data_IF_953143314565
#
_entry.id   IF_953143314565
#
_cell.length_a   1.000
_cell.length_b   1.000
_cell.length_c   1.000
_cell.angle_alpha   90.00
_cell.angle_beta   90.00
_cell.angle_gamma   90.00
#
_symmetry.space_group_name_H-M   'P 1'
#
loop_
_entity.id
_entity.type
_entity.pdbx_description
1 polymer ?
#
# COMPACT_ATOMS: atom_id res chain seq x y z
N UNK A 1 29.14 -41.53 11.47
CA UNK A 1 29.95 -39.82 12.24
C UNK A 1 28.93 -38.52 12.25
N UNK A 2 28.91 -38.11 13.66
CA UNK A 2 27.61 -37.22 13.66
C UNK A 2 28.33 -35.98 13.52
N UNK A 3 26.83 -34.56 13.38
CA UNK A 3 26.49 -33.67 14.78
C UNK A 3 25.57 -33.28 14.32
N UNK A 4 24.26 -33.46 14.70
CA UNK A 4 23.30 -32.48 14.94
C UNK A 4 23.66 -31.54 15.78
N UNK A 5 22.95 -30.18 15.00
CA UNK A 5 23.07 -29.28 16.30
C UNK A 5 22.00 -28.31 16.28
N UNK A 6 21.02 -28.61 16.73
CA UNK A 6 19.70 -27.61 17.56
C UNK A 6 19.93 -27.14 18.90
N UNK A 7 19.71 -26.01 18.93
CA UNK A 7 19.81 -25.05 20.05
C UNK A 7 18.20 -24.02 19.86
N UNK A 8 17.30 -24.79 20.94
CA UNK A 8 16.50 -23.52 21.46
C UNK A 8 16.91 -22.39 22.50
N UNK A 9 15.68 -22.15 23.42
CA UNK A 9 15.72 -21.02 23.87
C UNK A 9 15.24 -19.58 23.16
N UNK A 10 14.67 -18.98 23.28
CA UNK A 10 13.17 -18.96 24.92
C UNK A 10 13.92 -17.62 25.71
N UNK A 11 13.03 -16.46 25.74
CA UNK A 11 13.05 -15.77 27.12
C UNK A 11 12.16 -14.89 26.92
N UNK A 12 10.55 -14.77 27.55
CA UNK A 12 9.90 -13.90 27.74
C UNK A 12 10.42 -12.79 28.51
N UNK A 13 9.37 -11.70 28.38
CA UNK A 13 9.44 -11.14 29.65
C UNK A 13 7.92 -10.66 29.77
N UNK A 14 7.11 -10.77 30.45
CA UNK A 14 5.48 -10.12 31.10
C UNK A 14 6.46 -9.07 31.77
N UNK A 15 5.29 -7.89 31.50
CA UNK A 15 4.64 -6.65 32.71
C UNK A 15 3.16 -6.66 32.36
N UNK A 16 2.61 -6.77 33.65
CA UNK A 16 1.14 -6.58 33.60
C UNK A 16 1.43 -5.05 34.24
N UNK A 17 0.25 -4.70 34.32
CA UNK A 17 -0.50 -3.64 35.55
C UNK A 17 -1.52 -2.79 34.88
N UNK A 18 -2.78 -2.58 35.11
CA UNK A 18 -3.61 -1.42 34.90
C UNK A 18 -5.53 -1.40 34.86
N UNK A 19 -6.05 -1.91 35.42
CA UNK A 19 -7.32 -2.09 35.76
C UNK A 19 -7.58 -0.83 36.36
N UNK A 20 -8.72 0.01 35.85
CA UNK A 20 -9.28 1.27 35.64
C UNK A 20 -10.72 1.35 34.88
N UNK A 21 -11.90 0.91 35.81
CA UNK A 21 -12.88 0.59 35.57
C UNK A 21 -13.61 2.19 35.54
N UNK A 22 -14.64 2.93 34.67
CA UNK A 22 -15.14 4.04 34.77
C UNK A 22 -16.29 3.31 34.88
N UNK A 23 -17.36 4.50 36.05
CA UNK A 23 -19.31 4.00 35.69
C UNK A 23 -19.60 4.31 35.00
N UNK A 24 -20.43 3.91 35.27
CA UNK A 24 -21.87 3.31 34.46
C UNK A 24 -22.76 4.56 34.77
N UNK A 25 -22.84 5.20 33.73
CA UNK A 25 -23.33 6.83 33.48
C UNK A 25 -24.58 6.27 32.61
N UNK A 26 -26.09 6.97 33.81
CA UNK A 26 -27.26 6.72 33.23
C UNK A 26 -27.45 7.62 31.71
N UNK A 27 -28.37 6.87 31.43
CA UNK A 27 -29.22 7.08 29.88
C UNK A 27 -29.93 8.20 30.16
N UNK A 28 -29.89 9.59 29.63
CA UNK A 28 -30.68 10.50 29.48
C UNK A 28 -31.72 10.00 28.54
N UNK A 29 -32.59 10.80 28.27
CA UNK A 29 -33.79 10.59 27.24
C UNK A 29 -33.31 11.17 25.75
N UNK A 30 -32.64 10.63 25.08
CA UNK A 30 -32.22 11.89 23.82
C UNK A 30 -34.00 12.39 22.90
N UNK A 31 -33.81 13.75 23.38
CA UNK A 31 -34.80 14.54 22.75
C UNK A 31 -34.85 14.62 20.98
N UNK A 32 -36.10 14.43 20.19
CA UNK A 32 -35.91 14.32 18.95
C UNK A 32 -35.07 15.34 18.12
N UNK A 33 -34.08 15.19 17.29
CA UNK A 33 -33.36 15.90 16.41
C UNK A 33 -34.42 16.36 15.67
N UNK A 34 -34.97 17.40 15.43
CA UNK A 34 -35.35 18.27 13.91
C UNK A 34 -34.35 18.43 13.06
N UNK A 35 -34.69 17.25 12.13
CA UNK A 35 -33.54 17.47 10.73
C UNK A 35 -33.78 19.02 10.03
N UNK A 36 -33.04 19.52 9.68
CA UNK A 36 -32.73 20.91 9.46
C UNK A 36 -32.23 20.86 7.44
N UNK A 37 -33.10 20.85 6.47
CA UNK A 37 -32.60 20.85 5.49
C UNK A 37 -30.89 21.40 5.42
N UNK A 38 -30.52 20.53 4.70
CA UNK A 38 -28.72 21.00 3.91
C UNK A 38 -29.24 22.06 2.85
N UNK A 39 -28.55 23.10 2.72
CA UNK A 39 -28.35 23.53 1.81
C UNK A 39 -27.22 22.75 0.42
N UNK A 40 -27.06 22.87 -0.29
CA UNK A 40 -26.26 22.27 -1.48
C UNK A 40 -25.17 23.46 -1.30
N UNK A 41 -24.13 23.02 -0.37
CA UNK A 41 -22.83 23.57 -0.81
C UNK A 41 -21.92 22.91 -2.25
N UNK A 42 -22.23 23.90 -3.27
CA UNK A 42 -21.37 23.56 -4.57
C UNK A 42 -19.63 23.81 -4.03
N UNK A 43 -19.23 23.18 -4.62
CA UNK A 43 -17.68 22.95 -3.64
C UNK A 43 -16.84 23.39 -5.15
N UNK A 44 -16.37 24.09 -5.28
CA UNK A 44 -15.78 24.62 -6.24
C UNK A 44 -14.56 23.89 -6.60
N UNK A 45 -14.14 23.27 -7.38
CA UNK A 45 -12.89 22.34 -7.76
C UNK A 45 -12.34 23.35 -8.25
N UNK A 46 -11.47 23.67 -7.42
CA UNK A 46 -9.96 24.64 -7.71
C UNK A 46 -9.12 24.19 -8.89
N UNK A 47 -8.58 24.09 -10.09
CA UNK A 47 -8.41 23.36 -11.28
C UNK A 47 -6.45 23.92 -10.65
N UNK A 48 -5.43 22.77 -11.02
CA UNK A 48 -4.58 22.83 -10.23
C UNK A 48 -3.45 24.01 -10.96
N UNK A 49 -3.36 24.51 -10.23
CA UNK A 49 -2.05 26.15 -11.21
C UNK A 49 -1.21 25.28 -11.29
N UNK A 50 -0.23 25.18 -12.66
CA UNK A 50 0.85 24.86 -12.81
C UNK A 50 1.94 25.66 -12.33
N UNK A 51 2.31 25.72 -11.76
CA UNK A 51 3.09 26.51 -11.37
C UNK A 51 4.78 26.50 -12.05
N UNK A 52 5.07 27.21 -12.01
CA UNK A 52 7.09 27.70 -12.86
C UNK A 52 7.01 26.46 -14.14
N UNK A 53 7.24 26.98 -14.68
CA UNK A 53 7.75 26.54 -16.67
C UNK A 53 9.21 25.77 -15.99
N UNK A 54 9.38 25.15 -15.14
CA UNK A 54 10.57 24.49 -14.88
C UNK A 54 10.30 23.07 -16.47
N UNK A 55 11.62 23.78 -17.23
CA UNK A 55 11.48 22.66 -18.91
C UNK A 55 11.77 21.48 -18.04
N UNK A 56 10.94 20.10 -18.35
CA UNK A 56 11.01 19.35 -18.00
C UNK A 56 12.35 18.57 -19.13
N UNK A 57 13.24 17.55 -18.25
CA UNK A 57 14.41 17.03 -19.14
C UNK A 57 13.58 16.08 -20.37
N UNK A 58 14.54 16.47 -21.39
CA UNK A 58 14.57 15.21 -22.66
C UNK A 58 14.84 13.91 -22.16
N UNK A 59 13.41 13.07 -22.12
CA UNK A 59 13.90 12.01 -21.87
C UNK A 59 13.76 10.97 -22.87
N UNK A 60 14.43 10.08 -23.27
CA UNK A 60 14.27 9.02 -24.28
C UNK A 60 13.17 7.83 -23.42
N UNK A 61 12.45 7.82 -23.94
CA UNK A 61 11.28 6.75 -23.42
C UNK A 61 10.79 5.13 -24.47
N UNK A 62 11.47 4.31 -23.67
CA UNK A 62 10.67 2.88 -24.03
C UNK A 62 9.93 2.04 -23.88
N UNK A 63 8.91 1.40 -24.33
CA UNK A 63 7.92 0.92 -23.36
C UNK A 63 8.89 -0.41 -23.39
N UNK A 64 9.27 -1.55 -22.57
CA UNK A 64 9.33 -2.58 -22.11
C UNK A 64 8.84 -3.55 -21.65
N UNK A 65 7.40 -3.60 -21.25
CA UNK A 65 6.36 -4.52 -21.15
C UNK A 65 4.59 -3.73 -21.30
N UNK A 66 3.83 -4.44 -22.35
CA UNK A 66 2.68 -4.28 -21.94
C UNK A 66 1.96 -5.30 -21.74
N UNK A 67 0.24 -5.16 -21.19
CA UNK A 67 -0.64 -6.24 -21.10
C UNK A 67 -0.69 -6.37 -19.71
N UNK A 68 0.24 -5.92 -18.97
CA UNK A 68 -0.32 -6.23 -17.55
C UNK A 68 -1.04 -6.25 -16.70
N UNK A 69 -1.43 -6.90 -16.64
CA UNK A 69 -3.13 -6.91 -15.53
C UNK A 69 -3.09 -6.26 -14.04
N UNK A 70 -3.43 -5.05 -13.64
CA UNK A 70 -3.15 -4.63 -12.24
C UNK A 70 -1.20 -4.81 -11.80
N UNK A 71 -0.43 -4.12 -12.61
CA UNK A 71 0.75 -3.80 -12.19
C UNK A 71 0.94 -3.41 -10.93
N UNK A 72 1.46 -4.09 -9.95
CA UNK A 72 1.95 -3.59 -8.08
C UNK A 72 2.74 -3.02 -8.22
N UNK A 73 4.18 -4.03 -8.60
CA UNK A 73 5.43 -4.20 -8.38
C UNK A 73 6.58 -4.05 -9.73
N UNK A 74 7.64 -3.49 -9.37
CA UNK A 74 9.13 -3.69 -10.78
C UNK A 74 9.69 -3.73 -10.18
N UNK A 75 10.87 -4.64 -10.38
CA UNK A 75 11.90 -4.13 -10.07
C UNK A 75 13.14 -4.72 -11.50
N UNK A 76 14.36 -3.90 -11.50
CA UNK A 76 15.14 -4.02 -12.32
C UNK A 76 16.52 -4.81 -11.88
N UNK A 77 16.90 -6.04 -12.17
CA UNK A 77 17.80 -6.65 -12.01
C UNK A 77 19.41 -6.03 -12.84
N UNK A 78 20.30 -6.69 -12.12
CA UNK A 78 21.54 -6.11 -13.01
C UNK A 78 22.14 -6.89 -14.37
N UNK A 79 21.38 -7.82 -14.45
CA UNK A 79 21.60 -8.43 -15.90
C UNK A 79 20.38 -7.49 -17.10
N UNK A 80 19.91 -6.34 -16.48
CA UNK A 80 18.82 -6.00 -17.32
C UNK A 80 17.46 -7.05 -17.87
N UNK A 81 16.75 -7.60 -16.55
CA UNK A 81 15.99 -8.27 -16.59
C UNK A 81 15.42 -7.50 -15.52
N UNK A 82 14.01 -8.13 -15.57
CA UNK A 82 12.85 -7.20 -14.88
C UNK A 82 11.79 -8.33 -14.20
N UNK A 83 11.63 -8.01 -12.73
CA UNK A 83 10.79 -8.91 -11.84
C UNK A 83 9.45 -7.77 -11.87
N UNK A 84 8.52 -8.33 -12.35
CA UNK A 84 7.04 -7.60 -11.95
C UNK A 84 5.68 -8.61 -11.46
N UNK A 85 5.01 -7.87 -10.22
CA UNK A 85 3.78 -8.54 -9.67
C UNK A 85 2.72 -8.12 -10.43
N UNK A 86 1.75 -8.94 -10.31
CA UNK A 86 0.38 -8.53 -11.16
C UNK A 86 -0.70 -9.05 -10.01
N UNK A 87 -1.75 -7.91 -9.29
CA UNK A 87 -2.22 -7.81 -8.34
C UNK A 87 -3.25 -9.01 -8.67
N UNK A 88 -3.92 -8.89 -9.14
CA UNK A 88 -5.34 -9.69 -9.94
C UNK A 88 -5.18 -11.29 -10.33
N UNK A 89 -3.57 -11.69 -10.66
CA UNK A 89 -3.18 -12.51 -10.95
C UNK A 89 -2.68 -13.50 -9.77
N UNK A 90 -2.21 -12.50 -8.82
CA UNK A 90 -1.54 -13.51 -7.80
C UNK A 90 0.16 -13.94 -7.91
N UNK A 91 0.39 -13.15 -9.10
CA UNK A 91 1.74 -13.53 -9.57
C UNK A 91 3.21 -12.66 -9.68
N UNK A 92 4.10 -13.26 -9.38
CA UNK A 92 5.05 -12.99 -10.04
C UNK A 92 6.16 -13.33 -11.19
N UNK A 93 6.81 -12.47 -12.30
CA UNK A 93 6.94 -12.83 -13.65
C UNK A 93 8.02 -12.13 -13.67
N UNK A 94 9.00 -13.06 -14.02
CA UNK A 94 10.83 -12.85 -14.40
C UNK A 94 10.81 -12.46 -16.49
N UNK A 95 10.98 -10.95 -16.78
CA UNK A 95 11.05 -11.09 -18.02
C UNK A 95 13.00 -10.75 -18.49
N UNK A 96 13.25 -11.78 -19.06
CA UNK A 96 14.59 -11.64 -19.36
C UNK A 96 15.18 -10.39 -20.49
N UNK A 97 16.43 -9.96 -20.14
CA UNK A 97 17.24 -9.23 -21.31
C UNK A 97 16.54 -8.90 -22.73
N UNK A 98 16.40 -10.01 -23.26
CA UNK A 98 16.16 -10.15 -24.78
C UNK A 98 14.27 -9.77 -24.45
N UNK A 99 13.64 -9.73 -23.43
CA UNK A 99 12.38 -9.26 -23.42
C UNK A 99 11.36 -10.51 -23.37
N UNK A 100 12.02 -11.81 -23.30
CA UNK A 100 10.72 -13.30 -23.08
C UNK A 100 10.46 -13.06 -21.94
N UNK A 101 9.52 -13.47 -21.48
CA UNK A 101 8.64 -13.90 -19.84
C UNK A 101 9.08 -15.37 -19.71
N UNK A 102 9.41 -15.59 -18.76
CA UNK A 102 9.63 -16.61 -17.95
C UNK A 102 8.45 -16.73 -16.30
N UNK A 103 8.20 -18.00 -15.72
CA UNK A 103 7.37 -18.06 -14.38
C UNK A 103 8.47 -18.69 -14.24
#
# INVERSE_FOLDING_TARGET
>A
MHLSRTLALSSAAVVALGIAMPPSQASAPAAPIRAQPAAPTTAATAAPTVGDDRRAPNLRVRVVKRGLDIPWDITFLPNNAMLYTQRSRLSIRYRGSGGGDHV
#
